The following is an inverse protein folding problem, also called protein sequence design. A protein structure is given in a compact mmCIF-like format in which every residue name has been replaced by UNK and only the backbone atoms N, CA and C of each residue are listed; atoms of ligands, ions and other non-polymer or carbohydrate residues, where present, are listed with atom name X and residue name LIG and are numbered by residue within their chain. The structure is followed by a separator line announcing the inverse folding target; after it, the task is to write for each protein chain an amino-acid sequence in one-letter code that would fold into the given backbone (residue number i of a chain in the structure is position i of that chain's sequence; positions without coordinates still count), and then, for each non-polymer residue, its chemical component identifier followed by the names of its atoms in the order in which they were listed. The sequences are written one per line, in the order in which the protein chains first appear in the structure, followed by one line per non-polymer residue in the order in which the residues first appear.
data_IF_995972061418
#
_entry.id   IF_995972061418
#
_cell.length_a   1.000
_cell.length_b   1.000
_cell.length_c   1.000
_cell.angle_alpha   90.00
_cell.angle_beta   90.00
_cell.angle_gamma   90.00
#
_symmetry.space_group_name_H-M   'P 1'
#
loop_
_entity.id
_entity.type
_entity.pdbx_description
1 polymer ?
#
# COMPACT_ATOMS: atom_id res chain seq x y z
N UNK A 1 46.44 -50.85 44.61
CA UNK A 1 45.87 -50.97 43.73
C UNK A 1 44.65 -50.54 44.17
N UNK A 2 44.32 -48.70 44.24
CA UNK A 2 43.25 -48.25 44.32
C UNK A 2 42.47 -48.55 43.09
N UNK A 3 41.80 -48.70 42.71
CA UNK A 3 40.21 -48.43 42.10
C UNK A 3 39.85 -47.73 42.20
N UNK A 4 39.82 -45.83 41.76
CA UNK A 4 39.04 -45.29 41.55
C UNK A 4 37.24 -45.62 41.29
N UNK A 5 36.69 -45.81 42.23
CA UNK A 5 35.15 -45.88 41.77
C UNK A 5 35.00 -44.76 41.36
N UNK A 6 34.25 -44.55 40.37
CA UNK A 6 33.60 -43.70 39.43
C UNK A 6 31.83 -43.00 40.22
N UNK A 7 32.30 -42.40 41.27
CA UNK A 7 31.47 -41.86 41.91
C UNK A 7 30.81 -40.58 41.02
N UNK A 8 29.78 -40.21 40.66
CA UNK A 8 29.28 -39.22 40.14
C UNK A 8 28.07 -38.34 40.46
N UNK A 9 27.89 -38.70 41.91
CA UNK A 9 26.84 -38.05 42.44
C UNK A 9 27.17 -36.49 42.78
N UNK A 10 28.27 -36.38 42.91
CA UNK A 10 28.35 -34.81 43.02
C UNK A 10 28.10 -33.83 41.72
N UNK A 11 28.75 -34.76 40.94
CA UNK A 11 28.61 -34.57 39.34
C UNK A 11 27.08 -33.94 39.07
N UNK A 12 26.44 -35.54 39.66
CA UNK A 12 25.03 -34.99 39.49
C UNK A 12 24.18 -34.30 39.70
N UNK A 13 24.63 -33.73 41.42
CA UNK A 13 24.54 -32.32 42.08
C UNK A 13 25.04 -30.85 41.01
N UNK A 14 25.96 -30.80 41.03
CA UNK A 14 26.51 -30.00 39.67
C UNK A 14 25.58 -29.54 38.75
N UNK A 15 25.28 -30.92 37.76
CA UNK A 15 24.71 -30.90 37.05
C UNK A 15 23.10 -30.60 37.28
N UNK A 16 22.53 -30.18 38.11
CA UNK A 16 20.96 -29.53 38.09
C UNK A 16 21.38 -28.31 38.28
N UNK A 17 22.28 -27.64 38.75
CA UNK A 17 22.36 -26.18 39.11
C UNK A 17 23.03 -25.71 37.77
N UNK A 18 23.98 -26.47 37.17
CA UNK A 18 25.00 -25.66 35.89
C UNK A 18 23.31 -25.61 34.57
N UNK A 19 22.86 -26.55 34.74
CA UNK A 19 21.80 -27.28 33.81
C UNK A 19 20.86 -25.90 33.58
N UNK A 20 20.42 -25.19 35.05
CA UNK A 20 19.54 -24.20 34.11
C UNK A 20 20.13 -23.31 33.92
N UNK A 21 21.62 -22.92 34.28
CA UNK A 21 22.35 -21.73 33.93
C UNK A 21 22.62 -21.60 32.58
N UNK A 22 23.24 -22.68 31.98
CA UNK A 22 23.82 -23.24 30.57
C UNK A 22 22.52 -23.02 29.97
N UNK A 23 20.70 -23.46 30.88
CA UNK A 23 19.37 -22.93 29.60
C UNK A 23 19.16 -21.60 29.49
N UNK A 24 19.23 -20.88 30.64
CA UNK A 24 18.75 -19.35 30.32
C UNK A 24 20.03 -18.74 29.52
N UNK A 25 21.29 -19.18 29.73
CA UNK A 25 22.14 -18.22 28.27
C UNK A 25 21.80 -18.78 27.26
N UNK A 26 21.80 -19.64 26.91
CA UNK A 26 21.13 -19.87 25.45
C UNK A 26 20.05 -19.26 25.18
N UNK A 27 18.65 -18.70 26.21
CA UNK A 27 17.92 -18.22 25.62
C UNK A 27 18.02 -17.36 25.57
N UNK A 28 19.01 -16.29 26.19
CA UNK A 28 19.09 -14.93 26.58
C UNK A 28 20.03 -14.35 24.94
N UNK A 29 21.12 -15.79 24.23
CA UNK A 29 22.16 -15.92 23.78
C UNK A 29 20.64 -15.65 22.50
N UNK A 30 20.07 -16.70 22.16
CA UNK A 30 18.65 -16.33 21.08
C UNK A 30 17.68 -15.15 21.20
N UNK A 31 17.73 -14.83 22.33
CA UNK A 31 16.80 -13.39 22.45
C UNK A 31 17.76 -12.20 21.65
N UNK A 32 18.73 -12.27 22.10
CA UNK A 32 19.41 -11.41 21.23
C UNK A 32 20.41 -11.35 20.11
N UNK A 33 20.00 -12.70 19.22
CA UNK A 33 20.71 -13.10 18.25
C UNK A 33 18.79 -12.91 17.16
N UNK A 34 18.58 -11.72 16.37
CA UNK A 34 17.51 -12.49 14.83
C UNK A 34 17.45 -13.19 14.41
N UNK A 35 18.62 -13.54 14.44
CA UNK A 35 19.12 -14.36 12.88
C UNK A 35 18.17 -15.91 13.26
N UNK A 36 18.74 -16.01 14.71
CA UNK A 36 17.88 -17.33 15.30
C UNK A 36 16.47 -17.49 15.63
N UNK A 37 16.12 -15.82 15.97
CA UNK A 37 14.48 -15.72 16.44
C UNK A 37 13.89 -15.72 14.82
N UNK A 38 14.23 -15.65 13.44
CA UNK A 38 13.67 -15.77 12.18
C UNK A 38 13.52 -16.76 11.95
N UNK A 39 14.18 -17.93 12.14
CA UNK A 39 14.00 -19.26 12.01
C UNK A 39 13.46 -20.12 12.47
N UNK A 40 12.58 -19.30 13.54
CA UNK A 40 12.11 -20.30 14.62
C UNK A 40 10.55 -20.08 13.83
N UNK A 41 9.70 -20.75 14.11
CA UNK A 41 8.30 -20.64 13.81
C UNK A 41 7.78 -19.57 14.68
N UNK A 42 8.34 -20.01 16.03
CA UNK A 42 7.86 -18.66 17.24
C UNK A 42 9.27 -17.56 17.33
N UNK A 43 9.04 -17.27 16.30
CA UNK A 43 9.92 -15.78 16.30
C UNK A 43 9.22 -14.84 17.01
N UNK A 44 9.53 -14.92 18.42
CA UNK A 44 8.20 -14.17 19.35
C UNK A 44 8.12 -12.75 19.37
N UNK A 45 9.30 -12.25 18.78
CA UNK A 45 9.57 -10.78 19.10
C UNK A 45 9.86 -9.71 17.94
N UNK A 46 11.34 -10.58 17.44
CA UNK A 46 11.83 -9.39 16.08
C UNK A 46 10.78 -9.32 15.38
N UNK A 47 9.71 -10.73 15.01
CA UNK A 47 8.83 -10.67 14.02
C UNK A 47 7.71 -10.11 14.65
N UNK A 48 7.26 -9.54 15.78
CA UNK A 48 6.01 -9.47 16.20
C UNK A 48 6.26 -7.61 16.37
N UNK A 49 7.73 -7.40 16.30
CA UNK A 49 8.15 -6.14 16.51
C UNK A 49 7.90 -5.38 14.62
N UNK A 50 8.13 -5.97 13.81
CA UNK A 50 8.37 -6.05 12.64
C UNK A 50 6.78 -6.04 12.20
N UNK A 51 6.03 -6.82 12.56
CA UNK A 51 4.06 -6.94 12.21
C UNK A 51 3.77 -4.95 12.78
N UNK A 52 4.22 -5.29 14.33
CA UNK A 52 3.49 -4.06 14.65
C UNK A 52 4.15 -2.68 13.51
N UNK A 53 5.21 -2.72 13.27
CA UNK A 53 6.09 -1.53 12.81
C UNK A 53 5.49 -1.35 11.17
N UNK A 54 4.64 -2.53 10.77
CA UNK A 54 4.14 -2.88 9.31
C UNK A 54 2.63 -2.32 9.27
N UNK A 55 2.23 -2.17 10.57
CA UNK A 55 0.61 -1.91 10.94
C UNK A 55 0.11 -3.42 10.89
N UNK A 56 0.41 -4.15 11.10
CA UNK A 56 0.11 -5.33 11.05
C UNK A 56 -0.18 -5.95 12.50
N UNK A 57 -1.65 -6.46 12.73
CA UNK A 57 -1.89 -6.74 14.23
C UNK A 57 -2.64 -6.39 15.06
N UNK A 58 -3.72 -5.58 14.41
CA UNK A 58 -4.86 -4.80 15.03
C UNK A 58 -5.93 -5.77 14.07
N UNK A 59 -6.99 -6.01 14.66
CA UNK A 59 -8.18 -7.11 13.69
C UNK A 59 -8.45 -6.16 12.64
N UNK A 60 -8.42 -6.86 11.36
CA UNK A 60 -9.02 -6.40 10.27
C UNK A 60 -7.79 -5.85 9.36
N UNK A 61 -6.58 -5.80 10.06
CA UNK A 61 -5.25 -5.60 9.13
C UNK A 61 -4.48 -6.42 8.17
N UNK A 62 -4.74 -7.52 8.39
CA UNK A 62 -4.01 -9.01 7.84
C UNK A 62 -4.90 -8.83 6.33
N UNK A 63 -3.59 -8.90 5.44
CA UNK A 63 -3.76 -9.46 3.96
C UNK A 63 -2.77 -10.11 3.65
N UNK A 64 -2.92 -11.69 3.79
CA UNK A 64 -1.65 -12.61 3.39
C UNK A 64 -0.73 -12.32 2.29
N UNK A 65 -1.64 -12.09 1.48
CA UNK A 65 -1.19 -11.19 0.02
C UNK A 65 0.07 -10.27 0.40
N UNK A 66 -0.39 -9.01 1.22
CA UNK A 66 0.82 -7.94 1.37
C UNK A 66 1.36 -8.16 2.83
N UNK A 67 0.80 -9.07 3.34
CA UNK A 67 1.77 -8.98 4.80
C UNK A 67 3.30 -9.05 4.46
N UNK A 68 3.39 -10.07 3.55
CA UNK A 68 5.05 -10.22 3.21
C UNK A 68 5.96 -9.08 2.89
N UNK A 69 5.24 -8.62 1.77
CA UNK A 69 5.73 -7.16 1.62
C UNK A 69 5.58 -5.85 2.71
N UNK A 70 4.78 -5.90 3.08
CA UNK A 70 4.63 -5.38 4.55
C UNK A 70 5.68 -5.61 5.42
N UNK A 71 5.80 -6.54 5.92
CA UNK A 71 6.85 -7.09 6.93
C UNK A 71 8.60 -6.71 6.37
N UNK A 72 8.54 -7.04 4.90
CA UNK A 72 9.95 -6.63 4.14
C UNK A 72 10.50 -5.15 4.85
N UNK A 73 9.00 -4.36 4.34
CA UNK A 73 9.46 -2.90 4.29
C UNK A 73 8.84 -2.24 5.50
N UNK A 74 9.07 -2.74 6.83
CA UNK A 74 8.39 -2.52 7.99
C UNK A 74 9.13 -1.28 8.90
N UNK A 75 10.48 -1.53 8.46
CA UNK A 75 11.21 -0.03 8.96
C UNK A 75 10.76 1.31 7.78
N UNK A 76 9.98 1.09 6.35
CA UNK A 76 9.75 1.89 5.85
C UNK A 76 9.02 2.37 6.08
N UNK A 77 7.80 1.42 6.24
CA UNK A 77 6.19 1.74 6.65
C UNK A 77 6.36 2.63 8.19
N UNK A 78 7.04 2.03 9.37
CA UNK A 78 7.50 2.99 10.21
C UNK A 78 8.03 4.12 10.80
N UNK A 79 8.46 4.72 8.99
CA UNK A 79 8.72 5.96 9.15
C UNK A 79 7.82 7.01 9.36
N UNK A 80 7.64 8.05 9.66
CA UNK A 80 7.10 9.42 10.06
C UNK A 80 7.06 9.84 8.04
N UNK A 81 7.56 9.98 8.00
CA UNK A 81 7.84 10.84 6.65
C UNK A 81 7.13 10.22 5.37
N UNK A 82 6.23 10.45 5.23
CA UNK A 82 5.29 10.34 4.22
C UNK A 82 5.79 11.02 2.64
N UNK A 83 7.09 10.10 2.12
CA UNK A 83 7.17 10.57 1.10
C UNK A 83 6.60 9.79 -0.01
N UNK A 84 6.90 10.38 -1.35
CA UNK A 84 5.93 9.68 -2.89
C UNK A 84 6.60 8.71 -3.16
N UNK A 85 8.11 8.20 -2.94
CA UNK A 85 9.04 7.10 -3.00
C UNK A 85 8.01 5.86 -2.03
N UNK A 86 8.28 6.31 -1.07
CA UNK A 86 7.58 5.04 0.29
C UNK A 86 5.94 4.48 -1.04
N UNK A 87 5.35 5.13 -1.15
CA UNK A 87 4.20 4.69 -1.44
C UNK A 87 4.57 4.06 -2.76
N UNK A 88 5.35 4.56 -3.87
CA UNK A 88 5.71 4.10 -4.94
C UNK A 88 6.33 2.48 -5.15
N UNK A 89 7.37 2.63 -4.33
CA UNK A 89 7.74 1.47 -3.72
C UNK A 89 7.37 0.20 -3.44
N UNK A 90 6.81 0.89 -1.98
CA UNK A 90 5.85 -0.63 -1.81
C UNK A 90 4.79 -1.09 -2.94
N UNK A 91 3.94 0.09 -3.22
CA UNK A 91 3.18 -0.48 -4.50
C UNK A 91 3.95 -1.53 -5.27
N UNK A 92 4.98 -0.76 -6.19
CA UNK A 92 5.43 -1.46 -7.46
C UNK A 92 6.04 -3.32 -6.77
N UNK A 93 6.92 -3.44 -5.07
CA UNK A 93 7.42 -4.38 -4.76
C UNK A 93 5.77 -5.54 -4.85
N UNK A 94 4.87 -5.20 -3.93
CA UNK A 94 3.30 -5.87 -4.06
C UNK A 94 2.77 -5.82 -4.47
N UNK A 95 2.78 -5.50 -6.22
CA UNK A 95 2.44 -5.64 -7.26
C UNK A 95 2.76 -5.94 -8.65
N UNK A 96 4.24 -5.93 -8.33
CA UNK A 96 5.68 -6.32 -8.92
C UNK A 96 5.30 -5.66 -10.82
N UNK A 97 4.88 -4.65 -10.61
CA UNK A 97 4.68 -3.57 -11.56
C UNK A 97 4.99 -2.07 -11.26
N UNK A 98 5.93 -1.44 -12.34
CA UNK A 98 5.94 -0.13 -12.45
C UNK A 98 4.82 0.91 -11.94
N UNK A 99 5.51 1.72 -10.70
CA UNK A 99 4.34 2.56 -10.56
C UNK A 99 4.83 3.73 -10.51
N UNK A 100 3.87 4.96 -10.79
CA UNK A 100 4.64 6.01 -10.59
C UNK A 100 3.83 7.22 -10.20
N UNK A 101 3.93 8.02 -9.29
CA UNK A 101 2.89 9.46 -8.83
C UNK A 101 2.90 10.35 -9.45
N UNK A 102 1.81 11.05 -10.15
CA UNK A 102 1.95 12.75 -10.37
C UNK A 102 1.30 13.28 -9.02
N UNK A 103 2.32 14.09 -8.60
CA UNK A 103 1.58 14.81 -7.29
C UNK A 103 1.18 16.12 -7.92
N UNK A 104 0.06 16.52 -6.89
CA UNK A 104 -0.62 17.91 -7.23
C UNK A 104 -1.63 18.01 -7.97
N UNK A 105 -2.61 17.02 -8.35
CA UNK A 105 -3.26 17.09 -9.36
C UNK A 105 -4.38 18.20 -9.17
N UNK A 106 -4.61 19.17 -10.34
CA UNK A 106 -5.48 20.40 -9.99
C UNK A 106 -6.82 19.33 -10.30
N UNK A 107 -7.83 20.06 -8.98
CA UNK A 107 -9.54 19.60 -9.05
C UNK A 107 -9.80 20.72 -8.78
N UNK A 108 -11.06 20.46 -9.33
CA UNK A 108 -12.25 21.56 -8.75
C UNK A 108 -13.10 20.97 -7.66
N UNK A 109 -12.95 21.82 -5.99
CA UNK A 109 -13.81 21.36 -5.03
C UNK A 109 -15.30 21.92 -5.12
N UNK A 110 -16.03 21.33 -5.38
CA UNK A 110 -17.29 21.88 -4.74
C UNK A 110 -17.71 22.23 -3.35
N UNK A 111 -18.06 23.60 -3.24
CA UNK A 111 -18.33 24.05 -1.77
C UNK A 111 -19.82 23.94 -1.62
N UNK A 112 -20.47 23.27 -0.48
CA UNK A 112 -21.50 23.18 -0.08
C UNK A 112 -22.25 24.72 0.16
N UNK A 113 -23.48 24.43 -0.25
CA UNK A 113 -24.51 25.87 -0.17
C UNK A 113 -24.33 26.16 0.91
N UNK A 114 -24.17 25.67 2.06
CA UNK A 114 -24.39 26.43 3.49
C UNK A 114 -22.92 27.17 3.95
N UNK A 115 -21.62 26.61 3.21
CA UNK A 115 -20.81 27.24 2.78
C UNK A 115 -20.15 28.41 2.17
N UNK A 116 -21.02 28.44 1.14
CA UNK A 116 -21.37 29.32 0.45
C UNK A 116 -20.97 30.82 0.50
N UNK A 117 -20.61 32.05 0.12
CA UNK A 117 -21.14 33.50 0.35
C UNK A 117 -21.78 33.66 0.23
N UNK A 118 -22.51 34.43 1.36
CA UNK A 118 -23.77 35.15 1.16
C UNK A 118 -24.01 36.94 1.56
N UNK A 119 -24.22 37.54 0.75
CA UNK A 119 -24.14 38.93 1.29
C UNK A 119 -25.04 39.31 2.49
N UNK A 120 -24.69 39.92 3.55
CA UNK A 120 -25.06 40.07 4.86
C UNK A 120 -25.73 38.22 5.55
N UNK A 121 -25.08 37.89 5.10
CA UNK A 121 -24.79 36.55 6.41
C UNK A 121 -23.47 36.10 6.39
N UNK A 122 -23.20 34.80 6.31
CA UNK A 122 -21.86 33.95 6.48
C UNK A 122 -20.88 33.91 5.84
N UNK A 123 -19.66 33.80 5.72
CA UNK A 123 -18.80 33.79 4.85
C UNK A 123 -18.68 35.18 3.74
N UNK A 124 -18.80 35.90 4.43
CA UNK A 124 -18.98 37.25 3.45
C UNK A 124 -17.93 38.22 3.47
N UNK A 125 -17.26 38.02 4.75
CA UNK A 125 -15.85 38.78 4.91
C UNK A 125 -14.84 38.36 3.68
N UNK A 126 -14.16 39.36 2.73
CA UNK A 126 -13.07 39.48 2.29
C UNK A 126 -11.81 39.23 2.88
N UNK A 127 -11.05 38.16 2.56
CA UNK A 127 -9.69 37.87 3.11
C UNK A 127 -9.43 36.85 4.31
N UNK A 128 -10.61 36.52 4.32
CA UNK A 128 -11.12 35.47 5.65
C UNK A 128 -11.92 34.33 5.01
N UNK A 129 -13.23 34.37 4.26
CA UNK A 129 -14.25 33.28 3.88
C UNK A 129 -14.78 33.57 3.13
N UNK A 130 -14.71 34.96 2.04
CA UNK A 130 -15.39 35.22 0.87
C UNK A 130 -14.52 34.49 0.04
N UNK A 131 -15.58 33.28 -0.90
CA UNK A 131 -15.01 32.72 -1.92
C UNK A 131 -15.91 33.14 -3.00
N UNK A 132 -15.97 32.88 -4.12
CA UNK A 132 -16.32 33.60 -5.23
C UNK A 132 -16.95 32.22 -6.21
N UNK A 133 -17.92 31.87 -6.41
CA UNK A 133 -18.94 31.25 -6.52
C UNK A 133 -19.02 29.70 -6.12
N UNK A 134 -19.40 28.87 -6.73
CA UNK A 134 -19.82 27.45 -6.04
C UNK A 134 -18.59 25.82 -5.85
N UNK A 135 -17.76 26.76 -6.52
CA UNK A 135 -16.33 25.76 -6.43
C UNK A 135 -14.81 26.36 -6.18
N UNK A 136 -14.27 25.55 -5.94
CA UNK A 136 -12.88 26.28 -5.81
C UNK A 136 -11.88 25.16 -6.00
N UNK A 137 -10.62 26.24 -6.86
CA UNK A 137 -9.45 25.20 -7.12
C UNK A 137 -8.41 24.88 -6.11
N UNK A 138 -8.29 23.32 -6.01
CA UNK A 138 -7.39 22.81 -5.18
C UNK A 138 -6.16 22.04 -6.00
N UNK A 139 -4.95 22.10 -5.50
CA UNK A 139 -4.05 21.42 -5.95
C UNK A 139 -3.17 20.06 -4.86
N UNK A 140 -4.16 20.41 -3.94
CA UNK A 140 -3.18 20.04 -2.71
C UNK A 140 -3.83 18.88 -2.22
N UNK A 141 -5.10 18.49 -2.41
CA UNK A 141 -6.09 17.23 -2.13
C UNK A 141 -6.08 16.00 -2.88
N UNK A 142 -5.54 16.06 -4.36
CA UNK A 142 -5.72 14.89 -5.02
C UNK A 142 -4.68 14.52 -5.98
N UNK A 143 -3.85 13.16 -5.99
CA UNK A 143 -2.63 12.70 -6.32
C UNK A 143 -3.09 12.22 -7.23
N UNK A 144 -2.42 11.66 -8.40
CA UNK A 144 -2.70 10.33 -9.85
C UNK A 144 -1.39 9.28 -9.77
N UNK A 145 -1.67 8.49 -9.38
CA UNK A 145 -0.54 6.87 -9.18
C UNK A 145 -0.83 6.53 -10.75
N UNK A 146 0.05 6.17 -11.44
CA UNK A 146 0.51 5.49 -12.82
C UNK A 146 0.89 4.25 -12.58
N UNK A 147 0.36 3.31 -13.09
CA UNK A 147 0.30 1.40 -12.65
C UNK A 147 0.72 1.04 -13.95
N UNK A 148 1.64 0.57 -14.19
CA UNK A 148 2.37 -0.25 -16.00
C UNK A 148 3.59 0.55 -16.47
N UNK A 149 4.26 0.33 -17.80
CA UNK A 149 3.15 -0.54 -18.80
C UNK A 149 3.08 -2.25 -18.43
N UNK A 150 1.72 -2.37 -18.28
CA UNK A 150 1.35 -3.68 -18.49
C UNK A 150 0.95 -4.87 -19.35
N UNK A 151 1.22 -6.33 -19.26
CA UNK A 151 0.41 -7.03 -20.47
C UNK A 151 -0.97 -7.28 -20.14
N UNK A 152 -1.47 -7.69 -21.60
CA UNK A 152 -3.04 -7.24 -21.70
C UNK A 152 -3.80 -8.06 -20.50
N UNK A 153 -3.10 -9.52 -19.94
CA UNK A 153 -3.66 -9.90 -18.76
C UNK A 153 -4.02 -9.15 -17.76
N UNK A 154 -2.90 -8.54 -17.20
CA UNK A 154 -2.46 -7.97 -16.05
C UNK A 154 -3.32 -6.78 -15.86
N UNK A 155 -3.56 -6.34 -17.39
CA UNK A 155 -4.27 -4.98 -17.82
C UNK A 155 -5.88 -5.04 -17.19
N UNK A 156 -6.46 -6.63 -17.70
CA UNK A 156 -7.99 -6.90 -17.18
C UNK A 156 -7.89 -7.05 -16.09
N UNK A 157 -6.91 -7.41 -14.61
CA UNK A 157 -6.56 -7.19 -13.36
C UNK A 157 -6.69 -6.61 -12.57
N UNK A 158 -6.34 -5.55 -13.24
CA UNK A 158 -6.58 -4.31 -12.39
C UNK A 158 -7.81 -3.23 -13.10
N UNK A 159 -8.67 -3.43 -13.83
CA UNK A 159 -10.03 -3.22 -14.33
C UNK A 159 -10.95 -3.11 -13.11
N UNK A 160 -12.45 -2.47 -13.54
CA UNK A 160 -12.92 -2.56 -12.12
C UNK A 160 -13.67 -3.85 -12.09
N UNK A 161 -13.79 -4.33 -11.17
CA UNK A 161 -14.19 -5.66 -10.90
C UNK A 161 -13.47 -6.85 -10.63
N UNK A 162 -11.59 -6.32 -10.72
CA UNK A 162 -10.98 -7.34 -11.08
C UNK A 162 -10.53 -7.49 -9.55
N UNK A 163 -9.67 -8.73 -8.56
CA UNK A 163 -9.24 -8.90 -7.70
C UNK A 163 -8.38 -7.79 -7.12
N UNK A 164 -7.30 -7.56 -8.46
CA UNK A 164 -5.59 -6.78 -8.14
C UNK A 164 -6.16 -5.38 -8.28
N UNK A 165 -7.45 -4.97 -8.23
CA UNK A 165 -7.63 -3.29 -8.37
C UNK A 165 -8.30 -3.27 -7.27
N UNK A 166 -9.01 -4.43 -6.39
CA UNK A 166 -10.04 -3.87 -4.85
C UNK A 166 -8.37 -4.39 -3.74
N UNK A 167 -7.34 -5.42 -4.07
CA UNK A 167 -5.83 -5.01 -3.36
C UNK A 167 -5.32 -3.98 -3.40
N UNK A 168 -5.07 -3.51 -4.68
CA UNK A 168 -4.31 -1.78 -4.92
C UNK A 168 -5.26 -0.94 -3.94
N UNK A 169 -5.95 -0.96 -4.30
CA UNK A 169 -7.21 -0.03 -3.34
C UNK A 169 -6.90 -0.35 -1.99
N UNK A 170 -6.87 -1.39 -0.89
CA UNK A 170 -6.66 -1.74 0.14
C UNK A 170 -5.42 -0.85 0.48
N UNK A 171 -4.13 -1.58 -0.26
CA UNK A 171 -2.87 -1.19 -0.65
C UNK A 171 -2.26 0.03 -0.27
N UNK A 172 -2.89 1.36 -0.87
CA UNK A 172 -2.95 2.48 -1.28
C UNK A 172 -3.87 3.39 -0.14
N UNK A 173 -4.64 2.78 0.44
CA UNK A 173 -5.76 2.98 1.85
C UNK A 173 -4.88 3.00 3.02
N UNK A 174 -3.90 1.71 3.35
CA UNK A 174 -3.56 1.21 4.38
C UNK A 174 -2.61 2.44 4.21
N UNK A 175 -1.43 3.32 3.21
CA UNK A 175 -0.30 4.01 3.09
C UNK A 175 -1.17 5.33 3.40
N UNK A 176 -1.97 6.25 2.94
CA UNK A 176 -2.64 7.63 1.81
C UNK A 176 -3.53 7.78 3.78
N UNK A 177 -4.07 6.77 3.65
CA UNK A 177 -5.35 6.56 4.78
C UNK A 177 -6.44 7.60 3.80
N UNK A 178 -7.70 8.07 4.14
CA UNK A 178 -8.27 8.93 3.42
C UNK A 178 -8.15 10.14 3.04
N UNK A 179 -7.12 10.64 3.72
CA UNK A 179 -6.56 12.51 3.38
C UNK A 179 -6.58 12.88 2.28
N UNK A 180 -6.11 12.14 1.45
CA UNK A 180 -6.04 12.73 -0.08
C UNK A 180 -7.14 11.70 -0.84
N UNK A 181 -7.84 12.24 -1.70
CA UNK A 181 -8.12 11.61 -3.61
C UNK A 181 -6.88 11.23 -4.01
N UNK A 182 -7.30 9.96 -4.59
CA UNK A 182 -6.15 9.12 -5.39
C UNK A 182 -7.09 8.63 -6.80
N UNK A 183 -6.40 9.09 -7.87
CA UNK A 183 -6.80 8.62 -9.02
C UNK A 183 -5.49 7.50 -9.23
N UNK A 184 -6.49 6.75 -10.15
CA UNK A 184 -5.56 5.66 -10.75
C UNK A 184 -5.79 5.59 -12.34
N UNK A 185 -4.62 5.55 -12.93
CA UNK A 185 -4.27 5.31 -14.47
C UNK A 185 -3.85 4.30 -14.85
N UNK A 186 -4.36 3.65 -15.23
CA UNK A 186 -3.46 2.03 -15.91
C UNK A 186 -3.15 2.23 -17.58
N UNK A 187 -2.06 1.80 -17.24
CA UNK A 187 -1.10 1.72 -18.71
C UNK A 187 -0.95 0.49 -19.25
N UNK A 188 -1.68 0.12 -20.44
CA UNK A 188 -0.99 -1.12 -21.51
C UNK A 188 -0.07 -0.01 -22.28
N UNK A 189 0.82 -1.81 -22.06
CA UNK A 189 2.06 -1.74 -22.83
C UNK A 189 1.69 -1.90 -24.52
N UNK A 190 2.00 -1.03 -25.25
CA UNK A 190 1.70 -0.77 -26.65
C UNK A 190 1.24 -1.90 -27.03
N UNK A 191 2.28 -2.51 -27.44
CA UNK A 191 2.21 -4.25 -27.64
C UNK A 191 1.16 -5.24 -27.35
N UNK A 192 0.36 -4.96 -26.35
CA UNK A 192 -0.41 -5.77 -25.78
C UNK A 192 -1.98 -5.59 -26.07
N UNK A 193 -2.09 -4.56 -26.94
CA UNK A 193 -3.09 -3.60 -27.36
C UNK A 193 -3.40 -4.32 -28.09
N UNK A 194 -5.04 -5.20 -27.93
CA UNK A 194 -5.71 -5.80 -28.80
C UNK A 194 -6.51 -4.77 -30.13
N UNK A 195 -6.36 -5.76 -31.05
CA UNK A 195 -7.36 -5.34 -32.39
C UNK A 195 -9.02 -5.45 -31.67
N UNK A 196 -9.41 -4.23 -31.80
CA UNK A 196 -10.93 -4.00 -31.72
C UNK A 196 -11.68 -4.91 -32.35
N UNK A 197 -12.25 -6.21 -32.07
CA UNK A 197 -13.55 -6.62 -32.45
C UNK A 197 -14.51 -6.90 -31.78
N UNK A 198 -15.49 -6.44 -32.17
CA UNK A 198 -17.08 -6.93 -32.00
C UNK A 198 -17.06 -7.67 -31.40
N UNK A 199 -17.79 -7.85 -29.94
CA UNK A 199 -18.72 -9.07 -29.24
C UNK A 199 -17.14 -9.07 -28.32
N UNK A 200 -15.90 -9.08 -28.50
CA UNK A 200 -14.49 -9.30 -27.56
C UNK A 200 -13.96 -7.87 -26.99
N UNK A 201 -14.49 -7.29 -26.96
CA UNK A 201 -13.81 -5.55 -26.22
C UNK A 201 -15.14 -4.78 -25.21
N UNK A 202 -14.73 -4.47 -24.63
CA UNK A 202 -15.94 -3.36 -23.77
C UNK A 202 -15.36 -2.16 -23.79
N UNK A 203 -16.36 -1.32 -24.31
CA UNK A 203 -16.39 0.07 -24.52
C UNK A 203 -16.06 0.70 -23.04
N UNK A 204 -14.78 1.63 -23.44
CA UNK A 204 -14.18 2.83 -22.46
C UNK A 204 -13.32 1.87 -21.40
N UNK A 205 -12.94 1.00 -21.92
CA UNK A 205 -12.01 -0.21 -20.71
C UNK A 205 -11.22 -0.97 -21.85
N UNK A 206 -11.79 -1.70 -22.48
CA UNK A 206 -10.54 -2.24 -23.55
C UNK A 206 -10.66 -2.31 -24.68
N UNK A 207 -11.14 -1.02 -25.51
CA UNK A 207 -11.62 -0.98 -26.61
C UNK A 207 -10.34 0.35 -27.39
N UNK A 208 -9.50 0.24 -28.46
CA UNK A 208 -9.24 1.21 -29.09
C UNK A 208 -9.30 1.13 -29.98
N UNK A 209 -10.04 2.21 -30.82
CA UNK A 209 -9.89 2.74 -32.36
C UNK A 209 -9.28 3.11 -33.02
N UNK A 210 -8.62 2.32 -34.12
CA UNK A 210 -7.53 3.57 -34.82
C UNK A 210 -5.96 4.22 -34.45
N UNK A 211 -5.68 3.55 -33.56
CA UNK A 211 -4.54 3.69 -32.75
C UNK A 211 -2.95 3.92 -33.68
N UNK A 212 -2.95 5.01 -33.43
CA UNK A 212 -1.65 5.25 -34.52
C UNK A 212 -0.17 4.93 -33.26
N UNK A 213 0.44 3.63 -34.44
CA UNK A 213 1.79 3.08 -33.73
C UNK A 213 2.91 3.94 -33.18
N UNK A 214 2.55 5.25 -33.40
CA UNK A 214 3.37 6.48 -32.75
C UNK A 214 3.36 6.91 -31.17
N UNK A 215 1.91 6.38 -31.00
CA UNK A 215 1.32 7.17 -29.90
C UNK A 215 1.83 6.39 -28.34
N UNK A 216 2.63 5.17 -28.53
CA UNK A 216 3.03 4.65 -27.49
C UNK A 216 2.56 3.40 -26.70
N UNK A 217 2.41 3.99 -25.37
CA UNK A 217 1.66 3.13 -24.51
C UNK A 217 0.10 3.83 -24.36
N UNK A 218 -0.78 2.46 -24.59
CA UNK A 218 -2.17 3.01 -23.93
C UNK A 218 -2.40 3.18 -22.50
N UNK A 219 -2.56 4.68 -21.97
CA UNK A 219 -3.13 5.36 -21.00
C UNK A 219 -4.35 5.73 -20.58
N UNK A 220 -5.26 5.64 -21.62
CA UNK A 220 -6.78 6.34 -21.72
C UNK A 220 -7.27 5.66 -20.28
N UNK A 221 -6.95 4.28 -19.73
CA UNK A 221 -7.66 4.12 -18.63
C UNK A 221 -7.56 4.76 -17.30
N UNK A 222 -8.26 5.46 -16.61
CA UNK A 222 -8.40 6.30 -15.67
C UNK A 222 -9.79 6.22 -14.73
N UNK A 223 -8.88 5.39 -13.69
CA UNK A 223 -10.25 5.43 -12.59
C UNK A 223 -10.71 6.73 -11.59
N UNK A 224 -11.66 7.51 -11.46
CA UNK A 224 -11.20 8.17 -10.49
C UNK A 224 -11.38 7.93 -8.87
N UNK A 225 -11.02 8.48 -8.33
CA UNK A 225 -11.20 8.68 -6.85
C UNK A 225 -11.16 6.90 -6.20
N UNK A 226 -10.19 5.89 -6.57
CA UNK A 226 -10.09 4.76 -5.90
C UNK A 226 -10.04 4.57 -4.26
N UNK A 227 -9.32 5.46 -4.00
CA UNK A 227 -9.20 5.81 -2.20
C UNK A 227 -9.58 7.59 -1.88
N UNK A 228 -10.06 8.23 -1.12
CA UNK A 228 -9.97 9.27 -0.73
C UNK A 228 -11.48 9.28 0.46
N UNK A 229 -11.48 11.24 0.79
CA UNK A 229 -12.40 11.33 1.76
C UNK A 229 -13.51 11.43 0.92
N UNK A 230 -13.95 11.65 -0.31
CA UNK A 230 -15.31 11.58 -1.32
C UNK A 230 -15.19 10.30 -1.82
N UNK A 231 -16.07 9.60 -1.23
CA UNK A 231 -16.75 8.88 -2.45
C UNK A 231 -17.79 9.32 -3.30
N UNK A 232 -17.61 10.35 -4.50
CA UNK A 232 -18.17 10.54 -5.60
C UNK A 232 -17.87 9.25 -6.34
N UNK A 233 -18.87 8.58 -6.90
CA UNK A 233 -18.82 7.28 -7.19
C UNK A 233 -18.23 7.08 -7.88
N UNK A 234 -17.47 5.78 -8.73
CA UNK A 234 -16.52 6.05 -9.10
C UNK A 234 -16.61 5.82 -10.65
N UNK A 235 -17.28 6.71 -11.12
CA UNK A 235 -17.62 6.83 -12.45
C UNK A 235 -16.16 6.56 -13.56
N UNK A 236 -16.20 6.00 -14.65
CA UNK A 236 -15.47 5.36 -15.49
C UNK A 236 -15.56 6.75 -16.35
N UNK A 237 -14.48 7.98 -16.42
CA UNK A 237 -14.46 8.53 -16.90
C UNK A 237 -13.75 7.99 -18.58
N UNK A 238 -14.93 8.09 -19.37
CA UNK A 238 -14.41 7.68 -20.63
C UNK A 238 -13.81 8.69 -21.61
#
# INVERSE_FOLDING_TARGET
DARQTSDTTFVDFVNILQHRMIALYYRAWADAHPAVQVERAVGGRVRAMLEAMAGIGLPGTENPDLDAVKLRQAASLASQVDGPERLTLFLAEAFKVPVQIKEFVATWMTIPASLQTRLAQAYAVLGRGATIGPRVFSRQSRIELRVGPLGYEEFKTFLPGGQRLQMFKQAVRDMVGESLDVDLRIVLAREAVPQPRIGAVQLGRTSWLARPAERGDADDMRLRTIVGWRPEMAEVAA
#
